data_IF_818871896156
#
_entry.id   IF_818871896156
#
_cell.length_a   1.000
_cell.length_b   1.000
_cell.length_c   1.000
_cell.angle_alpha   90.00
_cell.angle_beta   90.00
_cell.angle_gamma   90.00
#
_symmetry.space_group_name_H-M   'P 1'
#
loop_
_entity.id
_entity.type
_entity.pdbx_description
1 polymer ?
#
# COMPACT_ATOMS: atom_id res chain seq x y z
N UNK A 1 23.75 -57.52 -44.94
CA UNK A 1 23.17 -57.93 -43.89
C UNK A 1 24.17 -58.13 -42.64
N UNK A 2 23.47 -57.35 -41.57
CA UNK A 2 23.76 -57.19 -40.23
C UNK A 2 24.17 -55.43 -39.74
N UNK A 3 23.59 -54.74 -39.40
CA UNK A 3 24.06 -53.78 -38.88
C UNK A 3 24.27 -53.64 -37.65
N UNK A 4 25.23 -52.86 -36.84
CA UNK A 4 25.40 -53.37 -35.43
C UNK A 4 24.39 -51.99 -34.49
N UNK A 5 24.20 -52.26 -33.30
CA UNK A 5 23.13 -51.32 -32.92
C UNK A 5 23.78 -50.36 -31.76
N UNK A 6 23.34 -48.98 -32.04
CA UNK A 6 24.02 -48.07 -31.37
C UNK A 6 23.08 -48.00 -29.81
N UNK A 7 23.77 -47.99 -28.70
CA UNK A 7 23.00 -47.94 -27.46
C UNK A 7 22.52 -46.57 -27.51
N UNK A 8 21.29 -46.43 -26.73
CA UNK A 8 20.32 -45.30 -27.11
C UNK A 8 20.74 -45.64 -25.41
N UNK A 9 21.34 -44.32 -24.88
CA UNK A 9 21.70 -43.86 -23.53
C UNK A 9 20.55 -42.82 -23.11
N UNK A 10 19.66 -43.56 -22.40
CA UNK A 10 18.20 -42.82 -21.80
C UNK A 10 18.43 -41.94 -20.97
N UNK A 11 18.66 -40.55 -21.11
CA UNK A 11 19.71 -39.97 -20.17
C UNK A 11 18.39 -39.41 -19.05
N UNK A 12 17.90 -39.93 -17.43
CA UNK A 12 16.51 -39.29 -16.64
C UNK A 12 16.89 -38.23 -16.41
N UNK A 13 16.10 -37.27 -17.34
CA UNK A 13 16.26 -35.80 -16.36
C UNK A 13 15.11 -36.11 -15.61
N UNK A 14 15.62 -36.05 -14.66
CA UNK A 14 14.90 -35.62 -13.22
C UNK A 14 14.79 -33.86 -13.48
N UNK A 15 13.03 -33.82 -13.93
CA UNK A 15 12.51 -32.54 -13.52
C UNK A 15 12.45 -32.44 -12.35
N UNK A 16 13.15 -31.57 -11.35
CA UNK A 16 13.08 -31.15 -9.92
C UNK A 16 11.66 -29.49 -10.22
N UNK A 17 10.45 -29.72 -9.62
CA UNK A 17 10.11 -28.69 -9.75
C UNK A 17 11.11 -27.60 -9.38
N UNK A 18 11.17 -26.30 -10.24
CA UNK A 18 11.54 -25.56 -9.56
C UNK A 18 11.13 -24.56 -9.00
N UNK A 19 10.69 -23.77 -7.38
CA UNK A 19 10.38 -23.42 -6.86
C UNK A 19 10.57 -21.95 -8.08
N UNK A 20 8.75 -21.71 -8.63
CA UNK A 20 8.56 -20.23 -9.56
C UNK A 20 9.37 -19.36 -8.28
N UNK A 21 10.70 -18.20 -8.18
CA UNK A 21 10.56 -17.53 -7.96
C UNK A 21 9.54 -16.73 -7.88
N UNK A 22 8.39 -16.62 -6.89
CA UNK A 22 7.44 -15.51 -7.04
C UNK A 22 7.86 -14.02 -6.76
N UNK A 23 7.82 -13.18 -7.27
CA UNK A 23 8.43 -12.22 -8.13
C UNK A 23 7.82 -11.10 -6.64
N UNK A 24 8.48 -10.43 -6.20
CA UNK A 24 8.15 -9.51 -5.21
C UNK A 24 6.76 -9.00 -4.76
N UNK A 25 5.98 -9.31 -3.89
CA UNK A 25 4.73 -8.69 -4.48
C UNK A 25 4.85 -7.60 -3.17
N UNK A 26 4.23 -6.32 -2.83
CA UNK A 26 4.22 -5.56 -2.08
C UNK A 26 2.39 -4.73 -1.56
N UNK A 27 2.08 -5.16 -0.22
CA UNK A 27 1.22 -4.53 0.58
C UNK A 27 1.45 -3.24 1.56
N UNK A 28 0.57 -2.45 1.24
CA UNK A 28 0.75 -1.27 2.17
C UNK A 28 -0.37 -0.75 2.73
N UNK A 29 -0.10 -0.38 3.95
CA UNK A 29 -1.35 0.11 4.62
C UNK A 29 -0.68 1.35 5.41
N UNK A 30 -1.57 2.53 5.45
CA UNK A 30 -1.10 3.87 6.02
C UNK A 30 -2.16 3.87 6.84
N UNK A 31 -0.95 4.09 8.00
CA UNK A 31 -2.15 4.78 9.53
C UNK A 31 -2.11 5.99 9.55
N UNK A 32 -3.01 6.52 10.11
CA UNK A 32 -2.95 7.83 10.38
C UNK A 32 -3.51 8.20 11.83
N UNK A 33 -3.24 8.99 12.83
CA UNK A 33 -3.17 9.38 13.89
C UNK A 33 -3.87 10.49 14.05
N UNK A 34 -5.15 10.99 13.89
CA UNK A 34 -6.00 11.92 14.37
C UNK A 34 -6.44 12.58 15.40
N UNK A 35 -6.32 14.21 15.17
CA UNK A 35 -7.10 14.60 16.61
C UNK A 35 -8.48 14.44 16.52
N UNK A 36 -9.30 15.18 17.99
CA UNK A 36 -10.48 15.18 17.72
C UNK A 36 -10.93 15.92 16.57
N UNK A 37 -10.40 16.57 15.79
CA UNK A 37 -10.92 17.68 15.45
C UNK A 37 -10.74 17.12 13.62
N UNK A 38 -9.99 15.97 13.29
CA UNK A 38 -9.63 15.42 12.33
C UNK A 38 -8.70 15.88 11.76
N UNK A 39 -7.38 16.78 12.62
CA UNK A 39 -6.56 17.47 12.23
C UNK A 39 -5.15 15.69 12.53
N UNK A 40 -4.62 15.88 10.90
CA UNK A 40 -3.59 14.94 11.22
C UNK A 40 -2.15 15.19 12.10
N UNK A 41 -2.16 14.21 12.98
CA UNK A 41 -0.55 14.53 13.63
C UNK A 41 0.76 13.47 13.38
N UNK A 42 0.17 12.25 12.90
CA UNK A 42 1.00 11.37 12.53
C UNK A 42 0.94 10.40 11.36
N UNK A 43 1.76 10.06 10.43
CA UNK A 43 1.28 9.52 9.45
C UNK A 43 2.65 7.98 9.76
N UNK A 44 2.17 6.79 9.88
CA UNK A 44 2.59 5.71 9.56
C UNK A 44 2.56 4.70 8.28
N UNK A 45 3.22 4.22 7.59
CA UNK A 45 3.24 3.65 6.67
C UNK A 45 3.66 1.93 6.84
N UNK A 46 3.18 1.43 7.06
CA UNK A 46 3.58 -0.39 7.59
C UNK A 46 3.61 -0.78 5.64
N UNK A 47 4.37 -1.55 5.74
CA UNK A 47 5.12 -2.09 4.49
C UNK A 47 5.54 -3.99 4.50
N UNK A 48 4.28 -4.53 3.79
CA UNK A 48 5.06 -5.80 4.04
C UNK A 48 5.19 -6.47 2.57
N UNK A 49 6.21 -6.81 2.14
CA UNK A 49 6.92 -7.70 1.05
C UNK A 49 7.38 -8.67 1.06
N UNK A 50 6.35 -9.67 0.27
CA UNK A 50 6.11 -11.34 0.10
C UNK A 50 6.96 -11.91 -0.86
N UNK A 51 7.14 -12.52 -0.98
CA UNK A 51 8.65 -13.51 -2.01
C UNK A 51 9.50 -13.50 -1.68
N UNK A 52 10.15 -13.40 -3.03
CA UNK A 52 11.50 -13.09 -3.00
C UNK A 52 12.14 -12.94 -3.99
N UNK A 53 13.56 -11.60 -3.66
CA UNK A 53 13.89 -11.04 -4.71
C UNK A 53 14.38 -11.86 -5.57
N UNK A 54 14.19 -11.18 -7.27
CA UNK A 54 14.82 -12.03 -8.07
C UNK A 54 16.31 -11.03 -8.04
N UNK A 55 17.55 -11.71 -6.98
CA UNK A 55 18.73 -10.60 -7.42
C UNK A 55 19.30 -10.75 -6.16
N UNK A 56 20.61 -9.95 -5.78
CA UNK A 56 20.92 -9.34 -4.24
C UNK A 56 19.93 -8.51 -3.70
N UNK A 57 19.30 -7.66 -4.43
CA UNK A 57 18.32 -6.63 -4.17
C UNK A 57 16.96 -6.17 -4.78
N UNK A 58 16.43 -5.74 -3.79
CA UNK A 58 14.77 -5.54 -3.89
C UNK A 58 14.87 -4.16 -3.83
N UNK A 59 14.02 -2.84 -4.42
CA UNK A 59 13.52 -1.82 -4.22
C UNK A 59 12.35 -1.46 -4.00
N UNK A 60 12.02 -0.49 -3.21
CA UNK A 60 11.02 -0.51 -2.75
C UNK A 60 10.46 1.30 -3.00
N UNK A 61 9.70 2.31 -3.17
CA UNK A 61 10.15 3.43 -3.75
C UNK A 61 9.02 4.33 -2.12
N UNK A 62 9.43 4.69 -1.32
CA UNK A 62 8.51 5.90 -0.38
C UNK A 62 9.62 6.60 -0.28
N UNK A 63 8.88 7.63 0.44
CA UNK A 63 9.29 9.04 1.18
C UNK A 63 9.51 9.21 2.27
N UNK A 64 10.27 8.44 3.54
CA UNK A 64 9.71 8.22 4.58
C UNK A 64 11.02 9.42 4.98
N UNK A 65 11.08 9.79 6.60
CA UNK A 65 11.59 10.49 7.59
C UNK A 65 12.66 9.41 8.45
N UNK A 66 11.91 8.25 8.61
CA UNK A 66 12.37 6.69 9.68
C UNK A 66 11.86 5.81 8.75
N UNK A 67 13.11 4.81 8.73
CA UNK A 67 12.30 3.82 8.36
C UNK A 67 12.87 2.41 9.05
N UNK A 68 11.79 1.53 9.58
CA UNK A 68 11.73 0.45 11.13
C UNK A 68 11.96 -0.84 10.18
N UNK A 69 13.03 -1.82 9.86
CA UNK A 69 12.67 -3.32 9.66
C UNK A 69 12.25 -4.06 11.18
N UNK A 70 11.07 -4.71 10.66
CA UNK A 70 10.40 -5.30 11.81
C UNK A 70 10.68 -7.12 11.66
N UNK A 71 11.26 -7.22 10.76
CA UNK A 71 11.57 -8.48 10.38
C UNK A 71 13.28 -9.28 10.64
N UNK A 72 14.41 -8.12 10.64
CA UNK A 72 15.55 -7.99 10.59
C UNK A 72 16.37 -7.38 11.03
N UNK A 73 17.63 -7.40 11.45
CA UNK A 73 18.66 -6.16 11.93
C UNK A 73 19.12 -5.24 10.25
N UNK A 74 18.91 -6.25 8.69
CA UNK A 74 19.08 -5.39 8.28
C UNK A 74 18.73 -4.16 7.55
N UNK A 75 19.15 -2.88 7.15
CA UNK A 75 18.68 -1.68 7.15
C UNK A 75 18.68 -1.86 5.66
N UNK A 76 17.78 -0.98 4.83
CA UNK A 76 17.97 -0.35 3.59
C UNK A 76 19.11 0.74 3.14
N UNK A 77 19.84 0.66 1.73
CA UNK A 77 20.39 1.54 1.45
C UNK A 77 19.30 2.90 1.02
N UNK A 78 19.06 3.93 1.53
CA UNK A 78 18.32 5.06 0.97
C UNK A 78 18.96 5.92 0.34
N UNK A 79 18.24 6.17 -1.39
CA UNK A 79 18.64 7.16 -2.31
C UNK A 79 17.53 8.03 -2.97
N UNK A 80 17.48 8.65 -2.33
CA UNK A 80 15.71 9.79 -2.96
C UNK A 80 14.89 9.30 -1.97
N UNK A 81 14.13 8.87 -3.20
CA UNK A 81 12.59 8.01 -2.60
C UNK A 81 12.92 6.27 -2.67
N UNK A 82 14.08 6.23 -2.77
CA UNK A 82 14.24 4.46 -3.19
C UNK A 82 15.05 3.76 -1.55
N UNK A 83 14.57 3.14 -1.43
CA UNK A 83 14.74 2.37 -0.22
C UNK A 83 15.26 0.73 -0.87
N UNK A 84 16.44 1.13 -1.07
CA UNK A 84 17.05 -0.25 -1.73
C UNK A 84 17.72 -1.41 -0.48
N UNK A 85 16.68 -2.60 -0.31
CA UNK A 85 16.68 -3.50 0.47
C UNK A 85 17.79 -4.75 0.39
N UNK A 86 18.71 -5.00 0.57
CA UNK A 86 19.45 -6.84 -0.02
C UNK A 86 18.35 -7.40 0.47
N UNK A 87 18.96 -8.69 -0.66
CA UNK A 87 17.97 -10.04 -0.25
C UNK A 87 17.99 -10.99 0.99
N UNK A 88 19.07 -10.68 1.75
CA UNK A 88 18.67 -10.98 2.99
C UNK A 88 17.95 -10.41 4.30
N UNK A 89 17.77 -9.19 3.74
CA UNK A 89 16.28 -8.62 4.65
C UNK A 89 15.40 -9.37 4.89
N UNK A 90 14.75 -10.03 3.56
CA UNK A 90 13.55 -10.82 3.44
C UNK A 90 13.86 -12.50 4.15
N UNK A 91 13.02 -12.59 4.89
CA UNK A 91 12.83 -13.82 5.41
C UNK A 91 11.58 -14.81 5.04
N UNK A 92 11.28 -16.01 5.68
CA UNK A 92 10.12 -16.89 4.97
C UNK A 92 8.79 -16.11 5.10
N UNK A 93 8.39 -15.67 5.44
CA UNK A 93 7.34 -15.16 5.78
C UNK A 93 7.04 -13.25 4.90
N UNK A 94 8.32 -12.92 4.29
CA UNK A 94 8.76 -11.82 3.47
C UNK A 94 9.54 -10.89 4.36
N UNK A 95 9.68 -9.85 4.07
CA UNK A 95 10.09 -8.48 4.61
C UNK A 95 8.74 -7.41 5.13
N UNK A 96 9.19 -7.09 6.75
CA UNK A 96 7.94 -6.13 7.27
C UNK A 96 9.10 -5.24 7.53
N UNK A 97 8.32 -4.21 7.29
CA UNK A 97 9.16 -2.43 7.53
C UNK A 97 8.32 -1.41 7.96
N UNK A 98 8.42 -0.28 8.63
CA UNK A 98 7.32 0.63 8.94
C UNK A 98 8.18 1.87 8.33
N UNK A 99 7.52 2.94 7.93
CA UNK A 99 8.31 4.41 7.65
C UNK A 99 7.33 5.46 8.20
N UNK A 100 7.78 5.90 8.95
CA UNK A 100 6.56 7.70 8.86
C UNK A 100 7.16 8.90 7.63
N UNK A 101 6.31 9.27 7.62
CA UNK A 101 6.33 10.27 6.73
C UNK A 101 5.39 11.87 6.84
N UNK A 102 5.40 12.93 6.12
CA UNK A 102 5.04 14.16 6.19
C UNK A 102 4.46 14.27 4.93
N UNK A 103 4.24 13.05 4.21
CA UNK A 103 3.14 13.46 2.70
C UNK A 103 2.15 13.94 3.03
N UNK A 104 0.85 14.65 2.61
CA UNK A 104 0.30 14.87 2.67
C UNK A 104 -1.31 13.61 2.52
N UNK A 105 -2.07 13.80 2.93
CA UNK A 105 -2.75 12.84 2.44
C UNK A 105 -4.00 12.50 1.41
N UNK A 106 -4.36 12.00 0.69
CA UNK A 106 -4.67 11.79 -0.64
C UNK A 106 -6.05 12.37 -0.40
N UNK A 107 -6.50 12.32 0.95
CA UNK A 107 -8.13 12.91 1.38
C UNK A 107 -7.96 13.89 2.69
N UNK A 108 -9.06 14.46 2.76
CA UNK A 108 -8.78 16.00 4.14
C UNK A 108 -9.78 14.52 5.17
N UNK A 109 -9.51 14.87 6.22
CA UNK A 109 -10.56 14.46 7.38
C UNK A 109 -10.92 15.32 8.16
N UNK A 110 -12.39 15.52 8.52
CA UNK A 110 -12.88 16.61 9.43
C UNK A 110 -13.75 15.69 10.56
N UNK A 111 -14.29 15.71 11.89
CA UNK A 111 -14.97 15.87 12.75
C UNK A 111 -15.68 16.33 13.62
N UNK A 112 -17.14 16.20 13.39
CA UNK A 112 -18.07 17.46 14.09
C UNK A 112 -18.47 16.47 15.34
N UNK A 113 -19.48 17.20 16.24
CA UNK A 113 -19.95 16.64 17.42
C UNK A 113 -21.04 17.01 17.74
N UNK A 114 -22.08 16.73 17.76
CA UNK A 114 -23.49 16.73 18.66
C UNK A 114 -23.38 16.19 20.07
N UNK A 115 -23.64 16.72 20.59
CA UNK A 115 -24.73 16.21 21.98
C UNK A 115 -26.42 16.61 22.27
N UNK A 116 -27.03 15.93 22.29
CA UNK A 116 -28.39 16.18 22.22
C UNK A 116 -28.79 16.64 20.94
N UNK A 117 -28.14 16.30 19.79
CA UNK A 117 -28.62 17.23 18.55
C UNK A 117 -28.05 19.07 18.16
N UNK A 118 -27.57 19.19 19.64
CA UNK A 118 -26.57 20.37 19.47
C UNK A 118 -25.15 20.55 19.05
N UNK A 119 -24.74 21.26 18.29
CA UNK A 119 -23.11 21.36 18.40
C UNK A 119 -22.31 21.51 19.17
N UNK A 120 -21.37 20.92 19.85
CA UNK A 120 -20.40 20.87 20.84
C UNK A 120 -18.89 21.11 20.18
N UNK A 121 -18.45 21.46 20.93
CA UNK A 121 -16.66 21.25 20.65
C UNK A 121 -16.18 19.90 21.24
N UNK A 122 -15.42 19.70 20.85
CA UNK A 122 -15.04 17.70 21.33
C UNK A 122 -14.31 18.06 22.91
N UNK A 123 -13.83 19.16 23.07
CA UNK A 123 -12.82 19.53 24.42
C UNK A 123 -13.76 19.86 25.22
N UNK A 124 -15.08 20.00 25.06
CA UNK A 124 -16.21 20.04 25.88
C UNK A 124 -16.98 18.88 26.28
N UNK A 125 -16.95 17.88 25.59
CA UNK A 125 -17.67 16.56 25.64
C UNK A 125 -17.16 15.67 27.00
N UNK A 126 -16.37 16.09 27.38
CA UNK A 126 -15.73 14.98 28.91
C UNK A 126 -16.54 15.33 29.85
N UNK A 127 -17.04 14.17 30.72
CA UNK A 127 -18.37 14.31 31.53
C UNK A 127 -19.31 14.79 31.25
N UNK A 128 -20.15 14.81 30.00
CA UNK A 128 -21.30 15.46 30.09
C UNK A 128 -22.48 14.30 29.86
N UNK A 129 -23.39 14.55 30.44
CA UNK A 129 -24.47 13.37 29.98
C UNK A 129 -25.21 13.63 28.35
N UNK A 130 -25.42 12.64 27.72
CA UNK A 130 -26.48 13.10 26.61
C UNK A 130 -26.03 11.97 25.69
N UNK A 131 -27.12 12.02 24.72
CA UNK A 131 -26.51 11.12 23.22
C UNK A 131 -25.32 11.97 22.22
N UNK A 132 -24.47 10.98 22.60
CA UNK A 132 -23.62 12.14 21.55
C UNK A 132 -23.80 11.41 19.90
N UNK A 133 -23.63 12.51 18.49
CA UNK A 133 -23.46 11.99 17.47
C UNK A 133 -22.06 12.52 16.89
N UNK A 134 -21.18 11.24 16.97
CA UNK A 134 -19.90 12.05 15.34
C UNK A 134 -20.35 11.92 14.42
N UNK A 135 -19.97 12.71 13.35
CA UNK A 135 -19.83 12.58 12.20
C UNK A 135 -18.11 12.68 11.09
N UNK A 136 -17.80 11.64 11.05
CA UNK A 136 -16.96 12.31 9.80
C UNK A 136 -16.74 12.60 8.56
N UNK A 137 -16.23 13.59 8.30
CA UNK A 137 -16.09 14.19 7.06
C UNK A 137 -14.90 13.55 6.19
N UNK A 138 -15.39 12.91 5.30
CA UNK A 138 -13.87 12.38 4.36
C UNK A 138 -14.34 13.22 2.83
N UNK A 139 -12.77 13.95 2.63
CA UNK A 139 -13.01 14.58 1.44
C UNK A 139 -11.82 14.21 0.39
N UNK A 140 -11.93 13.53 -0.80
CA UNK A 140 -10.97 12.89 -1.63
C UNK A 140 -10.14 13.83 -2.32
N UNK A 141 -9.22 14.41 -2.19
CA UNK A 141 -7.86 15.69 -3.00
C UNK A 141 -7.47 14.56 -3.93
N UNK A 142 -7.47 13.63 -5.10
CA UNK A 142 -6.76 12.87 -5.57
C UNK A 142 -8.39 13.33 -6.97
N UNK A 143 -7.46 14.88 -7.45
CA UNK A 143 -8.28 15.43 -8.78
C UNK A 143 -7.31 15.12 -9.53
N UNK A 144 -7.18 14.09 -10.81
CA UNK A 144 -6.43 13.88 -12.09
C UNK A 144 -7.52 14.66 -13.50
N UNK A 145 -7.55 15.57 -13.89
CA UNK A 145 -8.08 15.43 -15.31
C UNK A 145 -7.21 14.08 -16.30
N UNK A 146 -8.12 13.62 -17.01
CA UNK A 146 -7.53 12.65 -18.03
C UNK A 146 -8.04 12.88 -19.75
N UNK A 147 -7.63 12.66 -20.29
CA UNK A 147 -8.70 12.28 -22.03
C UNK A 147 -8.84 10.83 -21.73
N UNK A 148 -10.68 10.53 -21.90
CA UNK A 148 -10.87 9.70 -21.97
C UNK A 148 -10.81 9.25 -23.56
N UNK A 149 -10.91 8.28 -24.33
CA UNK A 149 -11.06 7.86 -25.82
C UNK A 149 -11.74 6.57 -25.31
N UNK A 150 -12.95 6.08 -26.05
CA UNK A 150 -13.61 5.26 -26.55
C UNK A 150 -14.61 5.14 -27.70
N UNK A 151 -14.93 3.76 -27.92
CA UNK A 151 -15.15 4.19 -29.05
C UNK A 151 -17.18 3.96 -28.53
N UNK A 152 -17.90 4.95 -29.35
CA UNK A 152 -19.41 4.26 -29.22
C UNK A 152 -19.89 3.09 -30.52
N UNK A 153 -21.28 2.90 -29.73
CA UNK A 153 -21.76 1.76 -30.47
C UNK A 153 -21.77 1.14 -31.83
N UNK A 154 -21.25 2.53 -32.72
CA UNK A 154 -20.80 2.72 -34.04
C UNK A 154 -19.50 2.80 -34.65
N UNK A 155 -18.38 2.50 -33.43
CA UNK A 155 -17.36 1.77 -33.63
C UNK A 155 -16.65 3.48 -33.53
N UNK A 156 -16.96 4.58 -33.28
CA UNK A 156 -16.50 5.86 -33.70
C UNK A 156 -15.57 6.55 -32.16
N UNK A 157 -14.51 6.48 -32.75
CA UNK A 157 -13.50 6.65 -31.24
C UNK A 157 -14.19 8.24 -30.92
N UNK A 158 -14.40 8.47 -30.07
CA UNK A 158 -14.82 9.67 -28.88
C UNK A 158 -13.63 9.87 -28.08
N UNK A 159 -13.38 11.22 -28.20
CA UNK A 159 -12.22 11.86 -26.83
C UNK A 159 -13.04 12.61 -25.81
N UNK A 160 -12.74 13.01 -24.38
CA UNK A 160 -13.50 13.48 -23.82
C UNK A 160 -12.63 13.92 -22.50
N UNK A 161 -12.65 14.97 -21.79
CA UNK A 161 -11.56 15.20 -21.00
C UNK A 161 -12.54 15.15 -19.56
N UNK A 162 -12.22 14.35 -19.15
CA UNK A 162 -13.00 14.17 -17.32
C UNK A 162 -12.16 14.04 -16.53
N UNK A 163 -12.45 14.46 -15.32
CA UNK A 163 -11.92 14.57 -13.73
C UNK A 163 -12.24 13.33 -13.34
N UNK A 164 -11.48 12.60 -12.94
CA UNK A 164 -11.32 11.18 -12.39
C UNK A 164 -10.44 11.13 -10.72
N UNK A 165 -11.51 10.45 -9.65
CA UNK A 165 -10.61 10.26 -8.74
C UNK A 165 -9.93 9.09 -8.42
N UNK A 166 -9.18 8.71 -7.41
CA UNK A 166 -9.17 7.65 -7.07
C UNK A 166 -9.56 7.26 -6.16
N UNK A 167 -10.38 6.12 -6.36
CA UNK A 167 -11.27 5.51 -5.23
C UNK A 167 -10.21 5.24 -3.54
N UNK A 168 -11.51 5.07 -2.22
CA UNK A 168 -10.55 4.68 -1.54
C UNK A 168 -11.60 4.25 -0.86
N UNK A 169 -11.16 2.77 -0.01
CA UNK A 169 -11.40 2.18 1.02
C UNK A 169 -11.32 2.61 2.54
N UNK A 170 -11.90 2.74 3.11
CA UNK A 170 -11.74 3.75 4.79
C UNK A 170 -12.54 2.28 5.59
N UNK A 171 -11.59 2.06 6.36
CA UNK A 171 -12.17 1.28 7.82
C UNK A 171 -11.74 2.20 9.00
N UNK A 172 -12.91 2.40 9.95
CA UNK A 172 -12.75 2.99 11.31
C UNK A 172 -12.30 1.91 12.14
N UNK A 173 -11.34 2.27 13.06
CA UNK A 173 -10.95 1.25 14.30
C UNK A 173 -11.07 2.27 15.19
N UNK A 174 -12.06 1.75 16.54
CA UNK A 174 -12.05 2.40 17.70
C UNK A 174 -11.34 1.37 18.61
N UNK A 175 -10.85 1.87 19.04
CA UNK A 175 -10.07 1.31 20.42
C UNK A 175 -9.74 1.82 21.48
#
# INVERSE_FOLDING_TARGET
>A
MRKPILPLLLAFLLVFPQPALAAVEKNETVYCLLDNNGTVKEVQVVNWASGAPEGDSWTDYGNYSEVKNSTSSSKPKIEGNRLIWPATAFQQDGLFYQGSTDQELPFKVSIDYTLDGKPIKPEQLAGKKGKVKITIHLENLTRQQTKLSYKDYQGITLSTEKTLYTPFVLSLIHI
#
